data_IF_061136887283
#
_entry.id   IF_061136887283
#
_cell.length_a   1.000
_cell.length_b   1.000
_cell.length_c   1.000
_cell.angle_alpha   90.00
_cell.angle_beta   90.00
_cell.angle_gamma   90.00
#
_symmetry.space_group_name_H-M   'P 1'
#
loop_
_entity.id
_entity.type
_entity.pdbx_description
1 polymer ?
#
# COMPACT_ATOMS: atom_id res chain seq x y z
N UNK A 1 24.29 -2.93 11.48
CA UNK A 1 24.52 -3.47 9.94
C UNK A 1 24.00 -3.05 8.89
N UNK A 2 24.60 -2.81 7.64
CA UNK A 2 23.71 -1.92 6.95
C UNK A 2 22.88 -3.06 6.36
N UNK A 3 21.54 -2.85 5.95
CA UNK A 3 20.82 -3.85 5.07
C UNK A 3 21.28 -3.40 3.56
N UNK A 4 21.62 -5.09 2.48
CA UNK A 4 22.06 -5.24 1.55
C UNK A 4 20.72 -5.07 0.81
N UNK A 5 20.68 -4.18 -0.18
CA UNK A 5 19.49 -3.75 -1.14
C UNK A 5 20.29 -4.18 -2.71
N UNK A 6 18.95 -5.22 -3.09
CA UNK A 6 19.60 -5.64 -4.85
C UNK A 6 18.64 -5.07 -5.51
N UNK A 7 18.74 -4.07 -6.37
CA UNK A 7 17.64 -3.61 -7.34
C UNK A 7 18.15 -4.63 -8.82
N UNK A 8 17.01 -5.53 -9.44
CA UNK A 8 17.44 -6.25 -10.36
C UNK A 8 16.16 -6.24 -11.05
N UNK A 9 16.31 -5.79 -11.78
CA UNK A 9 15.17 -6.28 -13.28
C UNK A 9 14.86 -7.54 -13.44
N UNK A 10 13.71 -8.15 -13.70
CA UNK A 10 12.61 -9.24 -14.08
C UNK A 10 12.78 -9.47 -15.40
N UNK A 11 13.46 -10.69 -15.58
CA UNK A 11 13.57 -11.14 -17.09
C UNK A 11 11.97 -11.95 -17.13
N UNK A 12 11.72 -12.27 -17.81
CA UNK A 12 10.61 -12.60 -18.48
C UNK A 12 10.12 -14.40 -17.90
N UNK A 13 11.19 -14.77 -17.38
CA UNK A 13 11.02 -16.39 -16.78
C UNK A 13 11.57 -16.77 -15.90
N UNK A 14 12.64 -16.01 -14.68
CA UNK A 14 12.81 -16.28 -13.35
C UNK A 14 13.36 -14.92 -12.90
N UNK A 15 13.87 -14.95 -11.77
CA UNK A 15 14.35 -13.84 -10.67
C UNK A 15 15.36 -14.75 -9.80
N UNK A 16 16.76 -14.56 -10.24
CA UNK A 16 18.13 -15.22 -9.64
C UNK A 16 18.16 -14.25 -8.43
N UNK A 17 18.09 -15.22 -7.40
CA UNK A 17 18.82 -14.08 -6.09
C UNK A 17 20.42 -14.23 -6.13
N UNK A 18 21.47 -13.75 -5.71
CA UNK A 18 22.78 -13.93 -5.66
C UNK A 18 22.88 -14.53 -4.41
N UNK A 19 24.10 -15.19 -4.61
CA UNK A 19 24.40 -16.30 -3.78
C UNK A 19 24.94 -15.37 -2.47
N UNK A 20 25.59 -14.52 -2.43
CA UNK A 20 25.67 -12.97 -1.41
C UNK A 20 24.26 -12.58 -0.49
N UNK A 21 23.10 -12.81 -1.05
CA UNK A 21 22.52 -12.38 -0.68
C UNK A 21 21.77 -14.10 0.55
N UNK A 22 21.89 -14.81 0.03
CA UNK A 22 21.64 -16.16 0.78
C UNK A 22 22.68 -16.58 1.68
N UNK A 23 23.82 -16.37 1.22
CA UNK A 23 24.96 -16.77 2.57
C UNK A 23 24.42 -15.34 3.76
N UNK A 24 24.15 -14.52 3.63
CA UNK A 24 23.76 -13.21 4.59
C UNK A 24 22.40 -13.46 5.25
N UNK A 25 21.37 -14.24 4.41
CA UNK A 25 20.04 -14.46 5.47
C UNK A 25 20.55 -15.99 5.78
N UNK A 26 21.70 -16.18 5.93
CA UNK A 26 21.66 -17.71 6.82
C UNK A 26 21.41 -19.21 5.48
N UNK A 27 20.93 -18.72 4.81
CA UNK A 27 20.16 -19.95 3.77
C UNK A 27 21.70 -21.17 3.54
N UNK A 28 21.74 -22.45 3.58
CA UNK A 28 22.67 -23.29 3.34
C UNK A 28 22.36 -23.72 2.15
N UNK A 29 23.66 -24.41 1.40
CA UNK A 29 23.24 -24.89 -0.14
C UNK A 29 22.61 -26.11 0.30
N UNK A 30 21.28 -26.54 -1.07
CA UNK A 30 20.75 -27.35 -1.12
C UNK A 30 19.61 -27.24 0.47
N UNK A 31 19.19 -26.47 0.78
CA UNK A 31 18.40 -26.02 2.02
C UNK A 31 16.87 -26.07 0.76
N UNK A 32 16.12 -26.50 1.85
CA UNK A 32 14.51 -26.53 1.21
C UNK A 32 14.11 -24.95 1.84
N UNK A 33 13.22 -23.97 0.23
CA UNK A 33 12.82 -22.87 1.14
C UNK A 33 11.19 -23.18 0.81
N UNK A 34 10.21 -22.21 1.10
CA UNK A 34 9.22 -21.63 0.79
C UNK A 34 9.14 -20.50 0.32
N UNK A 35 8.18 -20.23 -0.65
CA UNK A 35 8.00 -18.91 -1.70
C UNK A 35 6.84 -18.57 -1.29
N UNK A 36 6.27 -17.60 -0.63
CA UNK A 36 5.17 -16.56 -0.43
C UNK A 36 5.03 -15.55 -1.54
N UNK A 37 3.93 -15.88 -2.23
CA UNK A 37 3.71 -14.86 -3.43
C UNK A 37 2.45 -13.73 -2.31
N UNK A 38 3.14 -12.37 -2.53
CA UNK A 38 1.82 -11.33 -1.76
C UNK A 38 1.87 -10.82 -3.02
N UNK A 39 0.81 -9.65 -2.51
CA UNK A 39 0.60 -8.66 -4.12
C UNK A 39 1.99 -7.61 -3.85
N UNK A 40 2.02 -7.82 -4.79
CA UNK A 40 3.52 -6.67 -5.16
C UNK A 40 4.48 -6.95 -4.59
N UNK A 41 4.67 -8.11 -3.82
CA UNK A 41 5.45 -8.51 -3.17
C UNK A 41 6.09 -10.09 -3.47
N UNK A 42 7.34 -10.88 -3.03
CA UNK A 42 8.01 -11.86 -2.50
C UNK A 42 8.46 -12.56 -1.77
N UNK A 43 8.30 -13.45 -0.95
CA UNK A 43 8.80 -13.44 0.47
C UNK A 43 9.12 -14.95 0.69
N UNK A 44 10.81 -15.03 0.31
CA UNK A 44 11.56 -16.65 0.48
C UNK A 44 11.83 -16.65 2.17
N UNK A 45 11.48 -17.74 2.65
CA UNK A 45 11.64 -18.25 3.87
C UNK A 45 12.58 -19.93 3.96
N UNK A 46 13.52 -20.14 4.63
CA UNK A 46 13.44 -21.66 5.27
C UNK A 46 11.92 -22.36 5.14
N UNK A 47 12.16 -23.36 4.72
CA UNK A 47 10.89 -24.51 4.87
C UNK A 47 10.95 -24.90 6.53
N UNK A 48 12.00 -25.24 7.00
CA UNK A 48 11.86 -25.60 8.25
C UNK A 48 13.04 -24.60 9.11
N UNK A 49 12.60 -24.11 10.23
CA UNK A 49 12.82 -22.98 11.23
C UNK A 49 13.03 -23.39 12.41
N UNK A 50 13.85 -22.84 13.49
CA UNK A 50 13.66 -22.94 14.71
C UNK A 50 12.75 -22.20 15.33
N UNK A 51 12.64 -22.03 16.48
CA UNK A 51 11.80 -20.68 17.43
C UNK A 51 12.59 -20.00 17.35
N UNK A 52 14.11 -19.90 17.42
CA UNK A 52 14.67 -18.48 17.37
C UNK A 52 14.60 -17.73 16.17
N UNK A 53 15.29 -18.93 15.26
CA UNK A 53 14.83 -18.21 13.83
C UNK A 53 13.84 -17.98 13.30
N UNK A 54 12.78 -18.40 14.03
CA UNK A 54 10.95 -17.83 13.00
C UNK A 54 11.01 -16.70 14.09
N UNK A 55 11.35 -16.16 14.98
CA UNK A 55 11.69 -15.34 15.80
C UNK A 55 12.13 -13.90 15.55
N UNK A 56 13.57 -14.18 15.11
CA UNK A 56 14.01 -13.36 13.46
C UNK A 56 13.77 -13.20 12.77
N UNK A 57 13.16 -13.88 12.24
CA UNK A 57 12.42 -13.86 10.93
C UNK A 57 11.22 -12.32 10.92
N UNK A 58 10.28 -12.95 11.82
CA UNK A 58 9.28 -11.80 12.15
C UNK A 58 9.84 -10.65 12.71
N UNK A 59 11.14 -10.17 13.53
CA UNK A 59 11.30 -8.98 14.01
C UNK A 59 11.96 -8.10 12.81
N UNK A 60 12.86 -8.72 11.93
CA UNK A 60 13.46 -8.67 10.47
C UNK A 60 12.23 -8.08 9.42
N UNK A 61 10.72 -8.82 9.18
CA UNK A 61 9.92 -8.63 8.52
C UNK A 61 8.44 -7.23 9.09
N UNK A 62 9.20 -7.14 10.31
CA UNK A 62 8.43 -6.01 11.54
C UNK A 62 9.22 -4.42 11.20
N UNK A 63 10.83 -5.14 10.92
CA UNK A 63 11.79 -3.81 11.04
C UNK A 63 11.38 -3.15 9.26
N UNK A 64 11.78 -4.06 8.46
CA UNK A 64 11.18 -3.44 6.75
C UNK A 64 9.98 -3.11 6.58
N UNK A 65 8.61 -3.19 7.40
CA UNK A 65 7.71 -2.67 7.50
C UNK A 65 7.75 -1.34 8.16
N UNK A 66 8.33 -1.35 9.54
CA UNK A 66 8.35 0.48 9.90
C UNK A 66 9.31 1.24 8.87
N UNK A 67 10.40 0.34 8.02
CA UNK A 67 10.99 1.45 7.15
C UNK A 67 10.57 1.79 6.05
N UNK A 68 9.65 0.98 5.84
CA UNK A 68 8.58 1.28 4.47
C UNK A 68 7.46 2.50 4.99
N UNK A 69 7.08 2.10 6.39
CA UNK A 69 6.07 3.18 6.40
C UNK A 69 6.51 4.77 6.81
N UNK A 70 8.00 4.59 7.38
CA UNK A 70 8.28 5.84 7.72
C UNK A 70 8.58 6.43 6.21
N UNK A 71 9.12 5.64 5.50
CA UNK A 71 9.28 6.05 3.64
C UNK A 71 7.97 6.92 3.32
N UNK A 72 6.82 6.05 3.16
CA UNK A 72 5.73 6.52 2.87
C UNK A 72 5.33 8.13 3.43
N UNK A 73 5.21 7.79 4.74
CA UNK A 73 5.46 9.27 5.69
C UNK A 73 5.83 10.33 5.23
N UNK A 74 7.33 9.72 5.23
CA UNK A 74 8.40 11.33 4.24
C UNK A 74 7.70 11.77 2.93
N UNK A 75 7.23 10.91 2.23
CA UNK A 75 6.82 10.86 0.63
C UNK A 75 5.65 11.93 0.65
N UNK A 76 4.65 11.69 1.64
CA UNK A 76 2.99 12.72 1.98
C UNK A 76 3.34 14.01 2.48
N UNK A 77 4.83 13.86 2.79
CA UNK A 77 5.51 15.30 3.85
C UNK A 77 4.31 15.30 5.30
N UNK A 78 4.66 16.32 6.09
CA UNK A 78 4.07 16.76 7.41
C UNK A 78 2.51 17.70 6.67
N UNK A 79 1.82 17.67 7.58
CA UNK A 79 0.72 17.78 7.30
C UNK A 79 0.46 19.98 7.48
N UNK A 80 0.73 20.36 6.98
CA UNK A 80 1.75 22.13 7.16
C UNK A 80 0.58 23.00 6.66
N UNK A 81 -0.65 22.47 6.85
CA UNK A 81 -1.91 23.88 6.24
C UNK A 81 -2.51 23.28 4.76
N UNK A 82 -2.79 22.41 4.91
CA UNK A 82 -4.55 22.11 4.25
C UNK A 82 -5.30 23.17 4.78
N UNK A 83 -5.37 24.00 4.32
CA UNK A 83 -6.09 25.00 4.74
C UNK A 83 -7.66 25.38 5.36
N UNK A 84 -8.23 23.75 5.21
CA UNK A 84 -9.15 22.87 6.05
C UNK A 84 -8.84 21.73 6.61
N UNK A 85 -8.66 22.00 8.01
CA UNK A 85 -8.13 20.61 8.80
C UNK A 85 -8.21 19.21 8.17
N UNK A 86 -6.93 18.57 7.84
CA UNK A 86 -7.03 17.41 7.37
C UNK A 86 -7.69 16.53 8.64
N UNK A 87 -8.93 16.78 8.82
CA UNK A 87 -10.17 15.96 9.47
C UNK A 87 -10.66 14.96 8.29
N UNK A 88 -9.84 13.87 8.07
CA UNK A 88 -10.37 13.01 7.32
C UNK A 88 -11.01 11.54 8.07
N UNK A 89 -11.81 11.82 8.11
CA UNK A 89 -12.77 11.01 8.82
C UNK A 89 -12.62 9.60 8.55
N UNK A 90 -11.43 8.78 9.95
CA UNK A 90 -10.98 7.46 9.45
C UNK A 90 -11.90 6.66 9.88
N UNK A 91 -13.23 6.12 10.00
CA UNK A 91 -14.11 5.14 9.69
C UNK A 91 -14.40 5.46 8.67
N UNK A 92 -14.62 6.71 7.81
CA UNK A 92 -14.96 7.10 6.13
C UNK A 92 -14.00 7.13 5.34
N UNK A 93 -12.77 6.84 5.11
CA UNK A 93 -11.46 7.81 4.17
C UNK A 93 -11.81 8.03 3.33
N UNK A 94 -12.98 7.39 2.56
CA UNK A 94 -13.31 7.76 1.05
C UNK A 94 -14.19 8.89 0.76
N UNK A 95 -14.33 9.24 -0.39
CA UNK A 95 -15.18 10.53 -0.54
C UNK A 95 -17.16 9.99 -0.44
N UNK A 96 -17.04 9.01 0.13
CA UNK A 96 -18.48 8.72 0.70
C UNK A 96 -19.97 8.53 0.02
N UNK A 97 -19.39 8.41 -1.63
CA UNK A 97 -20.00 7.89 -2.66
C UNK A 97 -20.86 6.80 -2.79
N UNK A 98 -21.97 6.44 -2.81
CA UNK A 98 -22.73 5.75 -2.77
C UNK A 98 -23.59 5.23 -3.71
N UNK A 99 -23.63 4.73 -4.19
CA UNK A 99 -25.09 4.23 -5.70
C UNK A 99 -25.24 3.09 -5.06
N UNK A 100 -26.62 2.29 -5.00
CA UNK A 100 -27.12 1.06 -4.72
C UNK A 100 -26.79 -0.03 -6.49
N UNK A 101 -26.13 -0.61 -6.00
CA UNK A 101 -25.87 -2.19 -7.24
C UNK A 101 -27.18 -2.01 -8.31
N UNK A 102 -28.12 -1.63 -7.72
CA UNK A 102 -29.06 -1.88 -9.25
C UNK A 102 -28.84 -0.16 -10.32
N UNK A 103 -28.74 0.84 -9.55
CA UNK A 103 -28.72 1.93 -10.51
C UNK A 103 -27.19 1.92 -11.02
N UNK A 104 -26.00 1.24 -10.40
CA UNK A 104 -25.03 1.44 -11.16
C UNK A 104 -25.25 0.10 -12.08
N UNK A 105 -25.69 -0.89 -12.32
CA UNK A 105 -25.62 -1.91 -13.34
C UNK A 105 -26.83 -0.80 -14.18
N UNK A 106 -28.30 0.00 -14.20
CA UNK A 106 -28.62 0.91 -14.84
C UNK A 106 -28.34 1.42 -15.64
N UNK A 107 -26.72 2.34 -15.06
CA UNK A 107 -26.41 3.28 -15.83
C UNK A 107 -24.93 2.73 -16.05
N UNK A 108 -24.35 1.42 -16.29
CA UNK A 108 -23.41 0.26 -16.96
C UNK A 108 -22.26 1.18 -15.97
N UNK A 109 -22.25 1.33 -14.45
CA UNK A 109 -20.96 1.48 -13.87
C UNK A 109 -20.36 0.23 -13.15
N UNK A 110 -19.10 -0.40 -13.19
CA UNK A 110 -18.66 -1.20 -12.60
C UNK A 110 -18.58 -1.71 -11.29
N UNK A 111 -19.27 -2.61 -10.38
CA UNK A 111 -19.46 -2.52 -9.07
C UNK A 111 -18.19 -1.89 -8.34
N UNK A 112 -16.96 -2.35 -8.95
CA UNK A 112 -16.05 -2.40 -7.97
C UNK A 112 -14.96 -1.02 -8.47
N UNK A 113 -16.21 -0.30 -9.32
CA UNK A 113 -15.63 1.60 -9.93
C UNK A 113 -15.88 2.55 -8.50
N UNK A 114 -14.60 3.61 -8.60
CA UNK A 114 -14.87 4.09 -7.50
C UNK A 114 -15.97 5.68 -8.01
N UNK A 115 -16.41 5.82 -7.22
CA UNK A 115 -17.50 7.15 -7.74
C UNK A 115 -16.96 8.59 -7.62
N UNK A 116 -17.42 9.30 -7.97
CA UNK A 116 -17.10 10.56 -7.59
C UNK A 116 -18.12 11.62 -7.75
N UNK A 117 -18.65 12.73 -7.48
CA UNK A 117 -19.81 13.03 -7.55
C UNK A 117 -19.91 14.87 -7.10
N UNK A 118 -20.37 15.56 -8.01
CA UNK A 118 -20.21 16.96 -8.38
C UNK A 118 -21.46 17.72 -8.34
N UNK A 119 -22.47 19.17 -7.49
CA UNK A 119 -23.37 19.71 -7.83
C UNK A 119 -23.45 20.09 -9.04
N UNK A 120 -24.31 19.88 -9.67
CA UNK A 120 -24.43 20.41 -10.68
C UNK A 120 -25.60 21.37 -10.66
N UNK A 121 -25.99 22.48 -9.72
CA UNK A 121 -26.52 23.08 -9.43
C UNK A 121 -28.30 22.66 -9.53
N UNK A 122 -29.39 23.49 -8.53
CA UNK A 122 -30.72 23.66 -9.01
C UNK A 122 -31.43 22.10 -7.97
N UNK A 123 -30.29 21.66 -6.79
CA UNK A 123 -30.57 20.38 -6.33
C UNK A 123 -29.92 19.41 -6.86
N UNK A 124 -29.18 19.46 -7.97
CA UNK A 124 -29.22 18.11 -8.40
C UNK A 124 -27.73 17.68 -8.49
N UNK A 125 -27.33 16.58 -8.24
CA UNK A 125 -25.44 15.83 -7.83
C UNK A 125 -25.85 14.82 -9.12
N UNK A 126 -24.63 15.25 -9.84
CA UNK A 126 -24.02 14.09 -10.70
C UNK A 126 -23.06 13.55 -10.15
N UNK A 127 -23.07 12.00 -10.20
CA UNK A 127 -22.43 11.05 -10.01
C UNK A 127 -21.98 10.49 -11.27
N UNK A 128 -21.15 10.16 -11.30
CA UNK A 128 -20.11 8.69 -12.36
C UNK A 128 -18.91 8.39 -11.91
N UNK A 129 -18.40 7.60 -12.25
CA UNK A 129 -17.30 6.86 -12.51
C UNK A 129 -16.23 7.72 -12.59
N UNK A 130 -15.39 7.25 -11.15
CA UNK A 130 -13.94 8.31 -10.85
C UNK A 130 -12.95 7.78 -12.11
N UNK A 131 -12.37 8.81 -12.60
CA UNK A 131 -10.83 8.51 -13.25
C UNK A 131 -9.90 7.85 -12.33
N UNK A 132 -9.79 7.30 -11.18
CA UNK A 132 -9.39 6.98 -10.29
C UNK A 132 -9.36 5.33 -10.01
N UNK A 133 -8.39 4.67 -9.56
CA UNK A 133 -8.41 3.26 -8.90
C UNK A 133 -8.24 3.32 -7.47
N UNK A 134 -7.55 4.00 -6.73
CA UNK A 134 -7.29 3.85 -5.34
C UNK A 134 -7.55 4.86 -4.95
N UNK A 135 -7.95 5.16 -3.13
CA UNK A 135 -8.46 6.06 -2.54
C UNK A 135 -8.45 5.64 -1.37
N UNK A 136 -8.29 6.65 -0.12
CA UNK A 136 -7.66 6.46 1.23
C UNK A 136 -8.65 5.26 1.60
N UNK A 137 -9.64 4.99 1.10
CA UNK A 137 -10.36 3.41 1.31
C UNK A 137 -10.13 2.55 1.17
N UNK A 138 -9.26 2.18 0.17
CA UNK A 138 -7.96 1.57 0.17
C UNK A 138 -7.30 0.86 0.91
N UNK A 139 -6.91 1.64 1.83
CA UNK A 139 -5.68 1.63 2.80
C UNK A 139 -6.06 1.14 3.96
N UNK A 140 -5.50 -0.14 4.61
CA UNK A 140 -6.10 -0.38 5.75
C UNK A 140 -6.31 0.30 6.81
N UNK A 141 -7.11 0.48 7.73
CA UNK A 141 -7.31 2.00 9.14
C UNK A 141 -6.20 1.76 9.49
N UNK A 142 -5.49 1.03 10.26
CA UNK A 142 -4.31 0.77 11.18
C UNK A 142 -3.21 1.58 10.66
N UNK A 143 -2.93 1.24 8.91
CA UNK A 143 -2.33 2.41 8.50
C UNK A 143 -2.65 3.83 8.42
N UNK A 144 -3.48 4.24 7.98
CA UNK A 144 -4.19 5.20 7.67
C UNK A 144 -3.93 6.00 9.61
N UNK A 145 -4.32 5.79 10.99
CA UNK A 145 -4.37 5.78 11.80
C UNK A 145 -2.33 6.08 12.62
N UNK A 146 -1.40 5.09 12.05
CA UNK A 146 -0.22 5.53 11.91
C UNK A 146 0.51 6.23 11.12
N UNK A 147 -0.08 7.02 10.13
CA UNK A 147 0.50 7.32 9.55
C UNK A 147 -0.10 9.02 9.66
N UNK A 148 -1.19 8.88 10.61
CA UNK A 148 -1.43 10.35 11.44
C UNK A 148 -1.37 10.58 12.19
N UNK A 149 -0.90 9.41 12.92
CA UNK A 149 0.18 9.97 14.57
C UNK A 149 1.36 10.50 14.22
N UNK A 150 1.90 10.01 13.00
CA UNK A 150 3.51 10.24 12.74
C UNK A 150 3.12 11.73 12.12
N UNK A 151 1.80 12.36 12.13
CA UNK A 151 2.27 13.80 11.63
C UNK A 151 1.89 13.89 10.04
N UNK A 152 1.75 12.46 9.05
CA UNK A 152 1.90 12.66 7.44
C UNK A 152 0.40 13.03 7.21
N UNK A 153 0.77 13.82 5.91
CA UNK A 153 -0.57 14.07 4.95
C UNK A 153 -1.35 13.22 4.84
N UNK A 154 -2.52 13.21 5.27
CA UNK A 154 -3.21 11.75 4.17
C UNK A 154 -3.93 12.23 3.24
N UNK A 155 -3.69 13.84 3.07
CA UNK A 155 -4.91 14.50 1.81
C UNK A 155 -3.86 13.96 0.59
N UNK A 156 -2.60 14.33 1.11
CA UNK A 156 -1.42 13.82 -0.19
C UNK A 156 -1.48 12.42 -0.36
N UNK A 157 -1.27 11.50 0.94
CA UNK A 157 -1.45 10.16 0.08
C UNK A 157 -2.71 9.97 -0.71
N UNK A 158 -3.95 9.95 -0.87
CA UNK A 158 -4.86 10.32 -1.34
C UNK A 158 -4.87 10.88 -2.84
N UNK A 159 -3.84 12.13 -3.10
CA UNK A 159 -3.37 12.41 -4.24
C UNK A 159 -2.52 11.53 -4.58
N UNK A 160 -1.67 10.88 -4.14
CA UNK A 160 -0.45 10.01 -4.44
C UNK A 160 -1.35 8.41 -5.32
N UNK A 161 -2.57 8.08 -4.17
CA UNK A 161 -3.41 6.61 -4.42
C UNK A 161 -4.25 7.09 -5.93
N UNK A 162 -4.83 8.45 -5.71
CA UNK A 162 -5.65 8.62 -7.19
C UNK A 162 -4.40 8.92 -8.58
N UNK A 163 -3.31 9.57 -8.63
CA UNK A 163 -2.82 9.52 -9.33
C UNK A 163 -1.86 8.08 -10.02
N UNK A 164 -1.57 7.36 -8.94
CA UNK A 164 -0.90 6.20 -9.23
C UNK A 164 0.75 6.50 -9.70
N UNK A 165 1.46 7.35 -8.92
CA UNK A 165 2.86 8.01 -9.20
C UNK A 165 3.57 7.01 -8.46
N UNK A 166 4.52 6.79 -9.12
CA UNK A 166 5.59 6.11 -8.65
C UNK A 166 6.64 7.10 -7.90
N UNK A 167 6.29 6.30 -6.54
CA UNK A 167 7.03 7.01 -5.40
C UNK A 167 8.24 6.49 -4.89
N UNK A 168 8.41 5.02 -5.11
CA UNK A 168 9.55 4.35 -4.57
C UNK A 168 10.28 3.69 -5.74
N UNK A 169 11.76 3.94 -5.86
CA UNK A 169 12.62 3.61 -6.52
C UNK A 169 14.21 4.05 -6.85
#
# INVERSE_FOLDING_TARGET
>A
MSELVFTKGTTKKKLVIPNIIMEQSSFEKGEMVEIHALTDAVMVLKKEMTAMELVHAIEQLQKLSIDLSVYLAQVCGPCNGCEENCDIDLDHPGNGVELPDWVRQEVGIPKDAKLCAWPKGDGVVCVEEANYRYDLSDVPRQMLEMLADSGACLNELGELLMTEEIIYG
#
